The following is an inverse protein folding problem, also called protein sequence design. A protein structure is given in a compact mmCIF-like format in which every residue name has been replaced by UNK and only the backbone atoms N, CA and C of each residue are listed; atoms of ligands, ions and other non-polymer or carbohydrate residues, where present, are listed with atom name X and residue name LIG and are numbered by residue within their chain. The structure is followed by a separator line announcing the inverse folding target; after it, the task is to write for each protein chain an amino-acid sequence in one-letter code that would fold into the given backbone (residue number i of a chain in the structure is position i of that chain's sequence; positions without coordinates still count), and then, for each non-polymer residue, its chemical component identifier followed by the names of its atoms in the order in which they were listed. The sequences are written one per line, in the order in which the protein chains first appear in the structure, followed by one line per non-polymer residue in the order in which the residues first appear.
data_IF_772362372178
#
_entry.id   IF_772362372178
#
_cell.length_a   1.000
_cell.length_b   1.000
_cell.length_c   1.000
_cell.angle_alpha   90.00
_cell.angle_beta   90.00
_cell.angle_gamma   90.00
#
_symmetry.space_group_name_H-M   'P 1'
#
loop_
_entity.id
_entity.type
_entity.pdbx_description
1 polymer ?
#
# COMPACT_ATOMS: atom_id res chain seq x y z
N UNK A 1 8.62 2.87 19.49
CA UNK A 1 7.67 1.65 18.58
C UNK A 1 7.36 2.43 17.38
N UNK A 2 7.67 1.36 16.75
CA UNK A 2 6.81 1.03 15.32
C UNK A 2 5.70 1.09 15.00
N UNK A 3 4.43 2.62 15.05
CA UNK A 3 3.00 1.85 14.78
C UNK A 3 2.59 0.88 14.06
N UNK A 4 1.86 -0.56 14.45
CA UNK A 4 1.53 -1.45 13.22
C UNK A 4 0.39 -0.77 12.42
N UNK A 5 0.83 -0.91 11.77
CA UNK A 5 -0.54 -0.76 10.54
C UNK A 5 -1.25 -1.12 10.48
N UNK A 6 -2.88 -1.14 10.47
CA UNK A 6 -4.38 -1.41 10.84
C UNK A 6 -4.49 -1.74 9.40
N UNK A 7 -5.20 -3.12 9.54
CA UNK A 7 -5.58 -3.23 8.28
C UNK A 7 -6.34 -2.57 6.92
N UNK A 8 -7.24 -1.41 7.95
CA UNK A 8 -7.73 -0.67 6.76
C UNK A 8 -6.88 0.10 6.75
N UNK A 9 -5.63 0.89 6.85
CA UNK A 9 -4.15 1.32 6.80
C UNK A 9 -3.51 0.62 5.39
N UNK A 10 -3.40 -0.38 5.18
CA UNK A 10 -2.88 -1.30 4.50
C UNK A 10 -3.84 -1.30 3.17
N UNK A 11 -5.07 -1.48 3.58
CA UNK A 11 -6.34 -1.62 2.50
C UNK A 11 -6.24 0.04 1.45
N UNK A 12 -6.06 0.44 2.53
CA UNK A 12 -6.42 2.20 1.73
C UNK A 12 -5.20 2.11 0.70
N UNK A 13 -4.12 2.47 1.16
CA UNK A 13 -2.59 2.21 0.70
C UNK A 13 -2.65 1.18 -0.73
N UNK A 14 -2.95 -0.28 -0.28
CA UNK A 14 -3.21 -0.99 -1.90
C UNK A 14 -4.59 -0.49 -2.62
N UNK A 15 -5.26 0.30 -2.19
CA UNK A 15 -6.21 0.56 -3.29
C UNK A 15 -5.44 2.32 -4.04
N UNK A 16 -5.07 2.97 -3.28
CA UNK A 16 -3.91 3.76 -3.62
C UNK A 16 -2.85 3.47 -5.11
N UNK A 17 -1.98 2.30 -4.27
CA UNK A 17 -1.22 1.60 -5.26
C UNK A 17 -1.88 1.42 -6.73
N UNK A 18 -3.38 0.16 -6.86
CA UNK A 18 -4.04 0.36 -7.67
C UNK A 18 -3.90 1.57 -8.52
N UNK A 19 -4.70 2.52 -7.95
CA UNK A 19 -5.20 3.45 -8.43
C UNK A 19 -4.08 4.41 -9.06
N UNK A 20 -3.08 4.30 -8.70
CA UNK A 20 -1.55 5.16 -9.41
C UNK A 20 -1.07 4.55 -10.71
N UNK A 21 -1.37 3.26 -10.81
CA UNK A 21 -0.63 2.58 -11.86
C UNK A 21 -1.97 1.72 -12.67
N UNK A 22 -3.18 2.30 -12.48
CA UNK A 22 -4.23 1.42 -13.33
C UNK A 22 -4.29 1.75 -15.15
N UNK A 23 -4.06 2.84 -14.92
CA UNK A 23 -3.83 2.91 -16.88
C UNK A 23 -2.23 3.29 -17.21
N UNK A 24 -2.25 2.98 -18.27
CA UNK A 24 -0.77 3.55 -19.07
C UNK A 24 -0.51 4.89 -18.81
N UNK A 25 0.69 5.38 -18.69
CA UNK A 25 0.83 7.11 -18.70
C UNK A 25 0.38 7.81 -20.25
N UNK A 26 0.61 7.00 -21.06
CA UNK A 26 0.18 7.25 -22.62
C UNK A 26 -1.51 7.82 -22.19
N UNK A 27 -2.35 7.54 -21.53
CA UNK A 27 -3.16 7.82 -21.11
C UNK A 27 -4.16 8.27 -19.94
N UNK A 28 -2.61 8.95 -19.59
CA UNK A 28 -3.37 9.76 -17.74
C UNK A 28 -3.99 10.92 -18.19
N UNK A 29 -4.96 11.47 -17.57
CA UNK A 29 -4.97 13.18 -17.35
C UNK A 29 -4.51 13.71 -16.00
N UNK A 30 -4.91 14.74 -15.84
CA UNK A 30 -4.65 15.37 -15.05
C UNK A 30 -5.00 14.89 -12.89
N UNK A 31 -6.82 14.24 -13.06
CA UNK A 31 -6.32 13.62 -11.91
C UNK A 31 -6.02 12.64 -12.04
N UNK A 32 -5.68 11.48 -12.58
CA UNK A 32 -4.22 10.79 -12.59
C UNK A 32 -2.80 11.19 -12.10
N UNK A 33 -2.66 11.98 -12.35
CA UNK A 33 -1.38 12.64 -12.11
C UNK A 33 -1.80 12.86 -10.53
N UNK A 34 -2.56 13.55 -10.08
CA UNK A 34 -2.67 14.01 -8.90
C UNK A 34 -2.61 12.76 -7.48
N UNK A 35 -3.30 11.45 -8.35
CA UNK A 35 -3.16 10.28 -7.54
C UNK A 35 -1.44 9.91 -7.73
N UNK A 36 -0.67 9.85 -8.75
CA UNK A 36 0.62 9.78 -8.63
C UNK A 36 1.79 10.33 -8.10
N UNK A 37 1.02 11.67 -8.21
CA UNK A 37 1.90 12.76 -7.04
C UNK A 37 1.55 12.31 -5.23
N UNK A 38 0.00 12.20 -5.22
CA UNK A 38 -0.24 11.38 -3.79
C UNK A 38 0.30 9.99 -3.57
N UNK A 39 0.58 9.62 -4.58
CA UNK A 39 0.91 7.84 -4.04
C UNK A 39 2.61 8.56 -3.91
N UNK A 40 3.17 9.05 -4.91
CA UNK A 40 4.82 9.35 -4.35
C UNK A 40 5.37 9.92 -3.44
N UNK A 41 4.17 10.49 -2.69
CA UNK A 41 4.50 11.18 -1.17
C UNK A 41 3.91 10.57 -0.44
N UNK A 42 2.81 9.90 -0.29
CA UNK A 42 2.94 8.63 0.75
C UNK A 42 3.54 7.14 0.52
N UNK A 43 4.13 7.16 -0.35
CA UNK A 43 4.90 5.76 -0.67
C UNK A 43 6.16 5.94 -0.26
N UNK A 44 6.85 6.54 1.63
CA UNK A 44 7.99 6.40 1.17
C UNK A 44 8.44 5.22 1.56
N UNK A 45 9.63 4.86 1.69
CA UNK A 45 10.82 3.44 1.68
C UNK A 45 10.62 2.95 2.89
N UNK A 46 10.16 3.59 4.41
CA UNK A 46 9.82 3.04 5.98
C UNK A 46 8.45 2.72 5.44
N UNK A 47 7.71 3.67 5.00
CA UNK A 47 6.09 3.03 5.05
C UNK A 47 5.98 1.88 4.31
N UNK A 48 6.73 2.01 3.16
CA UNK A 48 6.53 0.11 2.68
C UNK A 48 7.79 -0.96 3.08
N UNK A 49 8.22 -0.83 3.79
CA UNK A 49 8.74 -1.53 4.93
C UNK A 49 7.91 -2.11 5.84
N UNK A 50 7.21 -1.10 6.81
CA UNK A 50 6.25 -1.26 7.52
C UNK A 50 4.96 -2.50 7.05
N UNK A 51 4.53 -2.34 5.72
CA UNK A 51 3.52 -2.53 4.92
C UNK A 51 3.83 -4.09 4.53
N UNK A 52 5.48 -4.25 4.26
CA UNK A 52 5.57 -5.85 3.89
C UNK A 52 5.96 -6.46 5.39
N UNK A 53 6.31 -5.65 6.45
CA UNK A 53 6.55 -6.44 7.83
C UNK A 53 5.13 -6.89 8.65
N UNK A 54 4.19 -5.93 7.97
CA UNK A 54 3.00 -6.31 8.38
C UNK A 54 2.06 -7.07 8.01
N UNK A 55 2.00 -7.26 6.56
CA UNK A 55 2.15 -8.61 5.62
C UNK A 55 2.26 -9.86 5.88
N UNK A 56 3.72 -10.26 6.48
CA UNK A 56 4.76 -11.50 6.93
C UNK A 56 4.06 -11.83 8.38
N UNK A 57 3.65 -10.94 9.08
CA UNK A 57 2.73 -11.12 10.61
C UNK A 57 1.42 -11.84 10.09
N UNK A 58 0.49 -11.30 9.35
CA UNK A 58 -0.34 -11.25 9.04
C UNK A 58 -0.51 -12.72 8.65
N UNK A 59 0.22 -13.17 7.58
CA UNK A 59 0.26 -15.18 6.92
C UNK A 59 0.38 -15.35 7.80
N UNK A 60 1.84 -15.66 8.81
CA UNK A 60 2.23 -16.03 9.82
C UNK A 60 0.94 -16.72 10.97
N UNK A 61 0.34 -15.30 11.19
CA UNK A 61 -0.82 -15.33 12.03
C UNK A 61 -2.00 -16.23 11.26
N UNK A 62 -1.98 -16.57 10.34
CA UNK A 62 -2.90 -17.46 9.56
C UNK A 62 -2.66 -18.38 9.30
N UNK A 63 -1.12 -18.94 8.88
CA UNK A 63 -0.80 -20.20 9.05
C UNK A 63 -0.51 -20.86 10.54
N UNK A 64 -0.46 -20.28 11.44
CA UNK A 64 -0.58 -20.80 13.05
C UNK A 64 -2.43 -21.11 13.46
N UNK A 65 -3.40 -20.39 12.62
CA UNK A 65 -4.40 -20.73 12.72
C UNK A 65 -5.32 -21.86 11.85
N UNK A 66 -4.23 -22.42 11.04
CA UNK A 66 -4.77 -23.30 10.15
C UNK A 66 -4.04 -25.03 10.58
N UNK A 67 -3.05 -24.20 11.67
CA UNK A 67 -2.60 -25.81 12.47
C UNK A 67 -2.95 -26.06 13.53
#
# INVERSE_FOLDING_TARGET
MQKALMTAELLALARLSIMAFKKPLKYMDDTDAEVIARFKKTFTPELIEQMCLRILGLEAERQSLNE
#
